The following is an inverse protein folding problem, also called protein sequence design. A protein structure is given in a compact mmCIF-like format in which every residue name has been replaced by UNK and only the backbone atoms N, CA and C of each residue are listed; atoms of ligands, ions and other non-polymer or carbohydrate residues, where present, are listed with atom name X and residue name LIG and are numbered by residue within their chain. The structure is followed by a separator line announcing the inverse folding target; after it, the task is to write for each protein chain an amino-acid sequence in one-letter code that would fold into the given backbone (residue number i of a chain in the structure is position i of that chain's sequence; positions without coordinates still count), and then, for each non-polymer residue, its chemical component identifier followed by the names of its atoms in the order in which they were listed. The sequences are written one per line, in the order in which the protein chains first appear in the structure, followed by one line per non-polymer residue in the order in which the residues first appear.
data_IF_904404235620
#
_entry.id   IF_904404235620
#
_cell.length_a   1.000
_cell.length_b   1.000
_cell.length_c   1.000
_cell.angle_alpha   90.00
_cell.angle_beta   90.00
_cell.angle_gamma   90.00
#
_symmetry.space_group_name_H-M   'P 1'
#
loop_
_entity.id
_entity.type
_entity.pdbx_description
1 polymer ?
#
# COMPACT_ATOMS: atom_id res chain seq x y z
N UNK A 1 -27.76 17.99 17.89
CA UNK A 1 -27.12 18.30 16.76
C UNK A 1 -25.62 17.56 16.48
N UNK A 2 -24.99 16.40 15.96
CA UNK A 2 -23.91 16.00 16.12
C UNK A 2 -23.15 16.14 14.86
N UNK A 3 -22.04 16.96 15.15
CA UNK A 3 -20.78 17.08 14.01
C UNK A 3 -20.21 15.87 14.33
N UNK A 4 -20.36 15.07 12.91
CA UNK A 4 -19.06 13.93 12.99
C UNK A 4 -18.15 14.11 12.00
N UNK A 5 -16.81 14.30 12.87
CA UNK A 5 -15.82 14.77 12.62
C UNK A 5 -14.97 13.33 11.81
N UNK A 6 -15.13 13.53 9.95
CA UNK A 6 -14.41 12.89 9.30
C UNK A 6 -12.98 13.17 9.64
N UNK A 7 -12.25 12.14 10.23
CA UNK A 7 -10.99 12.17 10.05
C UNK A 7 -9.82 11.39 8.83
N UNK A 8 -10.15 12.27 7.47
CA UNK A 8 -9.43 11.80 6.63
C UNK A 8 -7.82 11.94 7.06
N UNK A 9 -7.15 10.91 6.93
CA UNK A 9 -5.66 10.29 6.86
C UNK A 9 -5.45 10.80 5.79
N UNK A 10 -4.98 12.13 5.13
CA UNK A 10 -4.42 12.49 3.93
C UNK A 10 -2.97 12.15 3.54
N UNK A 11 -2.51 10.57 3.24
CA UNK A 11 -1.18 10.47 3.14
C UNK A 11 -0.24 11.34 1.72
N UNK A 12 0.38 12.41 2.12
CA UNK A 12 0.82 12.87 1.05
C UNK A 12 2.41 12.45 0.43
N UNK A 13 2.44 11.57 -0.57
CA UNK A 13 3.49 11.45 -1.28
C UNK A 13 4.15 12.68 -2.32
N UNK A 14 5.05 13.28 -1.92
CA UNK A 14 5.45 14.13 -2.51
C UNK A 14 6.25 13.57 -3.92
N UNK A 15 6.21 13.46 -4.69
CA UNK A 15 7.47 13.65 -5.91
C UNK A 15 7.80 14.30 -6.38
N UNK A 16 9.39 14.38 -5.80
CA UNK A 16 9.91 15.78 -6.86
C UNK A 16 10.58 15.20 -8.26
N UNK A 17 10.05 15.30 -8.67
CA UNK A 17 10.92 15.11 -10.12
C UNK A 17 12.16 16.08 -9.86
N UNK A 18 13.21 16.02 -10.13
CA UNK A 18 14.64 17.05 -10.39
C UNK A 18 14.64 17.01 -12.44
N UNK A 19 14.10 17.79 -12.52
CA UNK A 19 14.86 18.23 -14.34
C UNK A 19 16.54 18.56 -14.48
N UNK A 20 17.46 18.05 -14.31
CA UNK A 20 18.48 18.49 -14.72
C UNK A 20 18.60 18.28 -16.08
N UNK A 21 18.80 19.84 -16.92
CA UNK A 21 19.11 19.49 -18.20
C UNK A 21 20.28 20.27 -18.58
N UNK A 22 21.08 19.66 -19.48
CA UNK A 22 22.51 20.09 -20.13
C UNK A 22 23.03 19.42 -21.78
N UNK A 23 22.64 19.68 -22.78
CA UNK A 23 23.02 20.84 -23.24
C UNK A 23 23.95 20.39 -24.16
N UNK A 24 24.13 20.30 -25.31
CA UNK A 24 25.24 21.09 -26.75
C UNK A 24 25.65 19.70 -27.46
N UNK A 25 25.33 19.46 -28.85
CA UNK A 25 26.93 19.15 -29.75
C UNK A 25 26.19 18.37 -30.85
N UNK A 26 26.01 19.06 -32.34
CA UNK A 26 25.92 18.25 -33.34
C UNK A 26 26.81 17.40 -33.93
N UNK A 27 27.18 16.44 -34.40
CA UNK A 27 27.32 16.82 -36.06
C UNK A 27 27.19 15.55 -36.79
N UNK A 28 26.48 15.18 -38.00
CA UNK A 28 26.28 14.92 -39.09
C UNK A 28 27.33 13.23 -39.22
N UNK A 29 26.62 12.20 -39.62
CA UNK A 29 27.57 11.91 -40.59
C UNK A 29 26.32 10.48 -41.51
N UNK A 30 26.21 10.53 -42.54
CA UNK A 30 25.38 9.81 -43.31
C UNK A 30 26.40 8.30 -43.60
N UNK A 31 25.30 7.19 -43.71
CA UNK A 31 25.93 6.23 -44.85
C UNK A 31 24.78 4.70 -44.08
N UNK A 32 24.07 4.60 -45.03
CA UNK A 32 23.53 3.00 -45.05
C UNK A 32 24.46 2.41 -46.14
N UNK A 33 24.20 0.68 -46.20
CA UNK A 33 23.46 -0.20 -45.46
C UNK A 33 24.56 -1.41 -45.10
N UNK A 34 24.22 -2.16 -44.09
CA UNK A 34 24.82 -3.68 -44.01
C UNK A 34 23.21 -4.31 -43.27
N UNK A 35 22.83 -5.71 -44.32
CA UNK A 35 22.14 -6.52 -43.49
C UNK A 35 22.63 -7.48 -42.94
N UNK A 36 22.07 -7.84 -41.49
CA UNK A 36 22.87 -8.48 -40.25
C UNK A 36 21.29 -9.17 -39.51
N UNK A 37 20.32 -9.96 -40.00
CA UNK A 37 19.39 -10.80 -39.46
C UNK A 37 19.78 -10.67 -38.00
N UNK A 38 19.70 -10.31 -36.76
CA UNK A 38 19.90 -10.83 -35.44
C UNK A 38 18.58 -10.53 -34.71
N UNK A 39 17.61 -11.42 -34.38
CA UNK A 39 16.76 -11.14 -33.72
C UNK A 39 17.21 -11.68 -32.31
N UNK A 40 17.15 -10.68 -31.54
CA UNK A 40 17.56 -10.63 -30.16
C UNK A 40 16.91 -9.48 -29.93
N UNK A 41 15.29 -9.28 -29.53
CA UNK A 41 14.10 -8.76 -28.91
C UNK A 41 14.71 -8.74 -27.40
N UNK A 42 15.98 -7.96 -26.85
CA UNK A 42 16.65 -7.89 -25.60
C UNK A 42 15.10 -6.48 -25.32
N UNK A 43 14.11 -6.85 -24.65
CA UNK A 43 12.56 -5.70 -24.20
C UNK A 43 13.22 -5.40 -23.04
N UNK A 44 14.74 -4.60 -23.22
CA UNK A 44 15.16 -3.88 -22.03
C UNK A 44 13.73 -2.55 -21.43
N UNK A 45 12.70 -3.12 -21.37
CA UNK A 45 11.62 -2.13 -20.45
C UNK A 45 12.57 -2.16 -19.06
N UNK A 46 13.14 -0.94 -19.03
CA UNK A 46 13.82 -0.13 -18.32
C UNK A 46 12.81 -0.09 -17.07
N UNK A 47 13.19 -1.17 -15.82
CA UNK A 47 12.07 -1.11 -14.53
C UNK A 47 12.04 0.09 -13.79
N UNK A 48 11.07 0.90 -14.64
CA UNK A 48 10.41 2.22 -13.71
C UNK A 48 10.04 1.73 -12.71
N UNK A 49 10.71 0.73 -11.59
CA UNK A 49 10.31 0.27 -10.39
C UNK A 49 9.87 1.67 -9.56
N UNK A 50 8.55 1.47 -9.37
CA UNK A 50 7.66 2.66 -8.42
C UNK A 50 8.28 2.09 -7.28
N UNK A 51 8.68 3.39 -6.36
CA UNK A 51 9.16 3.55 -5.14
C UNK A 51 7.77 2.95 -4.09
N UNK A 52 8.45 1.56 -3.74
CA UNK A 52 7.97 1.14 -2.37
C UNK A 52 8.18 1.61 -1.33
N UNK A 53 7.83 2.53 -1.20
CA UNK A 53 9.04 3.32 0.11
C UNK A 53 7.64 3.35 1.31
N UNK A 54 8.05 3.09 2.85
CA UNK A 54 7.69 3.62 3.91
C UNK A 54 8.82 4.27 3.71
N UNK A 55 8.10 6.14 4.53
CA UNK A 55 9.56 7.10 5.21
C UNK A 55 8.54 7.21 6.75
N UNK A 56 9.99 6.92 6.57
CA UNK A 56 10.47 7.32 8.62
C UNK A 56 9.84 8.68 9.41
N UNK A 57 9.74 9.26 8.64
CA UNK A 57 8.84 10.70 8.88
C UNK A 57 7.18 10.44 8.81
N UNK A 58 7.31 9.22 8.85
CA UNK A 58 5.39 9.08 8.28
C UNK A 58 5.17 8.02 9.68
N UNK A 59 5.82 7.35 9.61
CA UNK A 59 5.63 6.24 10.91
C UNK A 59 6.29 7.20 12.14
N UNK A 60 6.76 8.08 12.15
CA UNK A 60 7.31 9.16 13.46
C UNK A 60 6.07 9.80 13.62
N UNK A 61 5.34 10.45 12.59
CA UNK A 61 3.87 11.20 12.88
C UNK A 61 2.86 10.09 13.46
N UNK A 62 2.59 8.96 12.90
CA UNK A 62 1.93 8.04 13.66
C UNK A 62 2.17 7.90 14.75
N UNK A 63 3.18 7.47 15.07
CA UNK A 63 3.36 7.42 16.63
C UNK A 63 3.15 8.23 17.50
N UNK A 64 3.53 9.57 17.08
CA UNK A 64 3.36 11.27 18.05
C UNK A 64 1.58 10.89 18.21
N UNK A 65 1.24 10.61 16.84
CA UNK A 65 -0.63 11.06 17.01
C UNK A 65 -1.09 10.33 18.16
N UNK A 66 -0.90 8.86 18.22
CA UNK A 66 -0.97 7.46 18.75
C UNK A 66 -0.76 7.93 20.44
N UNK A 67 0.22 8.34 20.78
CA UNK A 67 0.51 8.87 22.08
C UNK A 67 -0.43 9.97 22.40
N UNK A 68 -0.62 11.33 21.79
CA UNK A 68 -1.60 12.33 22.26
C UNK A 68 -2.70 11.89 22.46
N UNK A 69 -3.14 10.47 21.71
CA UNK A 69 -4.85 9.73 21.82
C UNK A 69 -4.67 9.00 22.85
N UNK A 70 -3.35 8.08 23.14
CA UNK A 70 -3.16 7.31 24.23
C UNK A 70 -2.98 7.80 25.58
N UNK A 71 -2.71 9.40 25.78
CA UNK A 71 -2.17 9.73 27.16
C UNK A 71 -2.80 11.14 27.57
N UNK A 72 -3.62 11.12 26.50
CA UNK A 72 -5.16 12.59 26.52
C UNK A 72 -4.38 14.12 26.38
N UNK A 73 -2.88 13.98 25.68
CA UNK A 73 -1.88 14.85 25.91
C UNK A 73 -2.69 16.55 25.54
N UNK A 74 -3.03 17.48 25.66
CA UNK A 74 -3.47 18.70 25.80
C UNK A 74 -2.56 19.63 25.24
N UNK A 75 -1.22 18.91 24.54
CA UNK A 75 -0.26 19.80 23.83
C UNK A 75 0.32 18.66 22.88
N UNK A 76 0.48 19.19 21.50
CA UNK A 76 1.08 18.02 20.74
C UNK A 76 2.24 17.13 21.29
N UNK A 77 2.46 15.98 21.12
CA UNK A 77 3.43 15.44 21.50
C UNK A 77 4.45 15.21 20.75
N UNK A 78 6.02 15.57 21.08
CA UNK A 78 6.80 15.63 19.88
C UNK A 78 7.96 14.51 20.35
N UNK A 79 8.36 13.45 19.46
CA UNK A 79 9.87 12.76 19.86
C UNK A 79 11.04 13.81 19.30
N UNK A 80 11.71 13.62 20.54
CA UNK A 80 13.15 13.83 20.22
C UNK A 80 14.40 12.86 19.58
N UNK A 81 13.76 11.83 19.69
CA UNK A 81 14.42 11.14 19.19
C UNK A 81 13.40 9.94 18.42
N UNK A 82 13.51 9.07 17.49
CA UNK A 82 13.34 8.31 16.81
C UNK A 82 14.09 7.01 15.73
N UNK A 83 13.58 5.87 15.83
CA UNK A 83 14.09 4.99 15.67
C UNK A 83 13.47 3.76 15.08
N UNK A 84 13.38 3.45 13.59
CA UNK A 84 12.29 2.17 13.46
C UNK A 84 13.22 0.78 13.10
N UNK A 85 13.17 -0.42 13.56
CA UNK A 85 13.69 -1.23 13.30
C UNK A 85 13.07 -2.75 12.45
N UNK A 86 13.30 -2.85 11.18
CA UNK A 86 12.32 -3.60 10.43
C UNK A 86 13.28 -4.54 9.85
N UNK A 87 12.73 -5.93 10.25
CA UNK A 87 14.01 -6.91 9.33
C UNK A 87 15.19 -7.15 9.62
N UNK A 88 15.34 -6.58 10.85
CA UNK A 88 17.02 -6.54 11.77
C UNK A 88 17.61 -5.30 11.67
N UNK A 89 17.53 -4.58 10.60
CA UNK A 89 18.01 -3.35 10.28
C UNK A 89 16.99 -2.08 10.71
N UNK A 90 18.24 -0.81 10.97
CA UNK A 90 17.22 -0.06 12.12
C UNK A 90 17.79 1.44 11.09
N UNK A 91 16.59 2.09 11.14
CA UNK A 91 16.14 3.57 10.48
C UNK A 91 16.36 4.59 11.36
N UNK A 92 16.61 6.17 11.22
CA UNK A 92 16.69 6.77 11.59
C UNK A 92 16.25 7.86 11.34
N UNK A 93 16.21 7.82 9.76
CA UNK A 93 15.66 8.89 8.81
C UNK A 93 15.41 8.23 7.56
N UNK A 94 15.17 9.31 6.38
CA UNK A 94 14.49 8.66 4.94
C UNK A 94 13.78 7.58 4.78
N UNK A 95 13.79 6.83 3.68
CA UNK A 95 12.67 5.67 3.50
C UNK A 95 13.50 3.88 3.55
N UNK A 96 12.49 3.32 3.59
CA UNK A 96 12.45 2.31 3.91
C UNK A 96 12.11 1.41 2.37
N UNK A 97 12.73 0.94 1.42
CA UNK A 97 12.50 0.30 0.41
C UNK A 97 11.77 -1.03 1.02
N UNK A 98 10.48 -1.13 0.33
CA UNK A 98 10.08 -2.77 0.85
C UNK A 98 10.36 -3.52 -0.13
N UNK A 99 10.78 -3.56 -1.50
CA UNK A 99 11.71 -3.94 -2.46
C UNK A 99 12.46 -5.23 -1.94
N UNK A 100 13.22 -4.54 -0.83
CA UNK A 100 13.88 -5.52 0.42
C UNK A 100 13.84 -6.32 0.88
N UNK A 101 12.53 -6.63 0.92
CA UNK A 101 11.91 -7.51 1.62
C UNK A 101 11.31 -8.62 0.78
N UNK A 102 11.53 -8.75 -0.34
CA UNK A 102 10.88 -9.54 -1.55
C UNK A 102 9.64 -9.67 -1.67
N UNK A 103 9.32 -10.52 -2.75
CA UNK A 103 8.27 -10.41 -3.10
C UNK A 103 7.19 -11.78 -2.56
N UNK A 104 6.00 -11.69 -2.42
CA UNK A 104 4.98 -12.63 -1.62
C UNK A 104 4.50 -12.11 -0.38
N UNK A 105 3.70 -12.49 0.00
CA UNK A 105 3.49 -12.70 1.59
C UNK A 105 3.84 -12.69 2.88
N UNK A 106 4.16 -10.99 2.86
CA UNK A 106 5.45 -11.26 4.37
C UNK A 106 4.95 -10.61 5.70
N UNK A 107 5.37 -10.83 6.96
CA UNK A 107 4.63 -10.81 8.07
C UNK A 107 5.89 -10.34 9.22
N UNK A 108 6.12 -9.04 9.15
CA UNK A 108 7.78 -8.82 9.57
C UNK A 108 7.70 -7.96 10.58
N UNK A 109 8.45 -8.25 11.70
CA UNK A 109 8.21 -7.31 13.01
C UNK A 109 8.74 -5.92 12.94
N UNK A 110 8.27 -4.76 13.39
CA UNK A 110 8.43 -3.57 13.49
C UNK A 110 8.43 -3.13 14.92
N UNK A 111 9.76 -2.94 14.81
CA UNK A 111 10.22 -2.11 16.56
C UNK A 111 10.56 -0.89 16.60
N UNK A 112 9.45 0.50 16.68
CA UNK A 112 10.39 1.59 17.19
C UNK A 112 10.28 2.11 18.63
N UNK A 113 11.72 2.92 18.34
CA UNK A 113 12.35 3.50 19.91
C UNK A 113 12.00 4.75 19.36
N UNK A 114 11.79 5.70 20.52
CA UNK A 114 11.67 7.19 20.63
C UNK A 114 12.17 7.94 21.95
N UNK A 115 11.94 9.11 22.18
CA UNK A 115 11.75 9.69 23.63
C UNK A 115 11.23 10.50 23.17
N UNK A 116 10.08 10.61 24.17
CA UNK A 116 9.39 11.34 23.81
C UNK A 116 8.84 12.51 25.12
N UNK A 117 8.54 13.56 24.69
CA UNK A 117 7.88 14.67 25.79
C UNK A 117 6.36 14.84 26.05
N UNK A 118 6.04 14.12 27.16
CA UNK A 118 4.31 14.20 27.30
C UNK A 118 4.08 14.86 28.47
N UNK A 119 3.73 15.64 28.57
CA UNK A 119 2.76 16.66 29.69
C UNK A 119 4.32 17.32 30.45
N UNK A 120 4.99 17.66 29.12
CA UNK A 120 6.73 18.19 30.16
C UNK A 120 7.56 17.41 30.95
N UNK A 121 7.36 16.04 30.61
CA UNK A 121 8.27 14.68 31.54
C UNK A 121 8.82 13.86 29.71
N UNK A 122 10.08 13.57 30.35
CA UNK A 122 10.57 12.82 29.00
C UNK A 122 10.09 11.85 29.30
N UNK A 123 9.74 10.38 28.46
CA UNK A 123 9.48 9.37 28.63
C UNK A 123 10.26 8.42 27.50
N UNK A 124 10.79 7.38 27.46
CA UNK A 124 10.97 6.39 26.56
C UNK A 124 9.91 5.88 26.11
N UNK A 125 10.51 5.26 24.86
CA UNK A 125 9.10 4.86 24.19
C UNK A 125 9.57 3.02 23.82
N UNK A 126 9.04 2.49 23.44
CA UNK A 126 8.90 1.59 22.60
C UNK A 126 7.62 1.12 22.37
N UNK A 127 7.33 1.08 20.64
CA UNK A 127 6.32 0.19 20.33
C UNK A 127 6.63 -0.82 18.81
N UNK A 128 5.83 -1.81 19.26
CA UNK A 128 5.79 -3.23 18.59
C UNK A 128 4.57 -3.24 17.90
N UNK A 129 5.04 -3.09 16.58
CA UNK A 129 4.04 -3.59 15.67
C UNK A 129 4.45 -4.75 14.34
N UNK A 130 3.25 -4.94 13.84
CA UNK A 130 3.54 -6.00 12.62
C UNK A 130 3.35 -5.40 11.73
N UNK A 131 4.06 -5.47 10.73
CA UNK A 131 3.94 -5.19 8.88
C UNK A 131 3.28 -6.65 8.49
N UNK A 132 1.99 -6.63 7.96
CA UNK A 132 1.75 -7.61 6.95
C UNK A 132 2.04 -6.89 5.57
N UNK A 133 2.37 -7.61 4.73
CA UNK A 133 2.32 -6.35 3.25
C UNK A 133 2.37 -7.92 2.22
N UNK A 134 1.85 -7.74 0.87
CA UNK A 134 2.08 -8.67 0.06
C UNK A 134 2.64 -8.23 -1.09
N UNK A 135 3.54 -8.20 -1.82
CA UNK A 135 4.52 -7.55 -2.89
C UNK A 135 4.34 -8.63 -4.01
N UNK A 136 4.13 -7.39 -5.39
CA UNK A 136 4.11 -8.42 -6.50
C UNK A 136 5.23 -7.70 -7.34
N UNK A 137 5.41 -8.01 -8.68
CA UNK A 137 6.70 -7.12 -9.63
C UNK A 137 6.13 -5.03 -9.36
N UNK A 138 4.82 -5.18 -9.67
CA UNK A 138 4.51 -3.81 -9.64
C UNK A 138 3.57 -3.48 -8.91
N UNK A 139 3.13 -3.84 -7.77
CA UNK A 139 2.72 -3.58 -6.69
C UNK A 139 2.53 -4.28 -5.21
N UNK A 140 2.43 -3.43 -4.23
CA UNK A 140 1.84 -3.89 -2.63
C UNK A 140 0.71 -3.67 -2.30
N UNK A 141 0.67 -4.02 -1.16
CA UNK A 141 -0.82 -3.80 -0.31
C UNK A 141 -0.08 -4.08 0.84
N UNK A 142 -0.21 -3.16 2.59
CA UNK A 142 -0.05 -3.18 3.34
C UNK A 142 -0.86 -2.99 4.26
N UNK A 143 -0.53 -3.24 5.73
CA UNK A 143 -1.12 -3.28 6.88
C UNK A 143 -0.42 -3.43 7.88
N UNK A 144 -0.98 -2.33 9.10
CA UNK A 144 -0.07 -2.28 9.80
C UNK A 144 -0.88 -2.53 10.89
N UNK A 145 -0.42 -3.30 12.46
CA UNK A 145 -0.98 -3.54 13.68
C UNK A 145 0.23 -3.56 14.71
N UNK A 146 -0.52 -2.70 15.68
CA UNK A 146 0.22 -2.38 16.92
C UNK A 146 0.16 -3.51 17.45
N UNK A 147 1.15 -4.53 17.96
CA UNK A 147 1.42 -5.48 18.96
C UNK A 147 1.17 -5.15 20.29
N UNK A 148 1.79 -4.10 20.99
CA UNK A 148 2.08 -3.81 22.25
C UNK A 148 3.26 -2.53 22.21
N UNK A 149 3.67 -2.22 23.75
CA UNK A 149 4.48 -1.21 23.79
C UNK A 149 5.00 -0.84 25.01
N UNK A 150 5.71 -0.05 25.23
CA UNK A 150 5.64 1.01 26.82
C UNK A 150 6.07 2.25 26.63
N UNK A 151 5.39 3.14 27.27
CA UNK A 151 5.99 4.41 27.37
C UNK A 151 6.42 5.15 28.72
N UNK A 152 7.70 4.71 29.28
CA UNK A 152 8.09 4.68 30.61
C UNK A 152 7.44 3.93 31.49
N UNK A 153 7.32 4.88 32.62
CA UNK A 153 6.35 4.79 33.54
C UNK A 153 4.75 5.03 33.44
N UNK A 154 4.59 5.45 32.09
CA UNK A 154 3.16 5.97 32.01
C UNK A 154 2.40 4.92 31.85
N UNK A 155 3.04 3.53 31.10
CA UNK A 155 2.02 2.51 31.28
C UNK A 155 2.20 1.84 29.73
N UNK A 156 1.51 0.68 29.56
CA UNK A 156 1.36 -0.12 28.54
C UNK A 156 0.85 0.88 26.87
N UNK A 157 1.51 0.07 25.83
CA UNK A 157 0.71 0.56 24.57
C UNK A 157 0.08 -0.62 24.41
N UNK A 158 -1.28 -0.63 24.03
CA UNK A 158 -2.02 -1.76 23.69
C UNK A 158 -2.03 -2.25 22.54
N UNK A 159 -2.63 -3.39 21.79
CA UNK A 159 -2.90 -4.40 20.64
C UNK A 159 -3.49 -3.49 19.80
N UNK A 160 -3.81 -2.59 18.78
CA UNK A 160 -3.95 -1.90 17.81
C UNK A 160 -4.95 -2.57 17.10
N UNK A 161 -5.56 -2.52 15.93
CA UNK A 161 -6.48 -2.69 14.96
C UNK A 161 -5.29 -2.94 13.96
N UNK A 162 -5.65 -4.09 12.83
CA UNK A 162 -5.22 -4.83 11.63
C UNK A 162 -5.67 -3.39 10.69
N UNK A 163 -5.16 -2.13 10.41
CA UNK A 163 -5.41 -1.31 9.80
C UNK A 163 -4.71 -1.51 8.32
N UNK A 164 -5.46 -1.13 7.14
CA UNK A 164 -4.34 -0.95 5.40
C UNK A 164 -3.70 0.28 6.05
N UNK A 165 -2.26 0.31 5.59
CA UNK A 165 -1.56 1.63 5.51
C UNK A 165 -1.61 2.08 4.32
N UNK A 166 -1.92 1.28 2.48
CA UNK A 166 -1.84 1.82 1.66
C UNK A 166 -1.97 -0.04 0.41
N UNK A 167 -1.99 0.12 -0.79
CA UNK A 167 -2.18 -0.40 -1.73
C UNK A 167 -1.93 0.38 -2.83
N UNK A 168 -0.48 0.22 -3.47
CA UNK A 168 0.57 1.39 -4.31
C UNK A 168 0.79 0.49 -5.37
N UNK A 169 1.30 1.19 -6.53
CA UNK A 169 2.39 0.25 -7.71
C UNK A 169 2.55 0.99 -8.85
N UNK A 170 2.81 0.67 -9.67
CA UNK A 170 3.47 0.91 -11.09
C UNK A 170 1.81 1.14 -11.31
N UNK A 171 0.99 2.40 -11.66
CA UNK A 171 -0.56 2.52 -12.41
C UNK A 171 -0.30 1.74 -13.74
N UNK A 172 -1.34 1.29 -14.36
CA UNK A 172 -1.55 0.65 -15.54
C UNK A 172 -2.00 2.25 -15.93
N UNK A 173 -1.09 2.68 -16.84
CA UNK A 173 -1.62 4.04 -17.55
C UNK A 173 -2.64 4.07 -18.77
N UNK A 174 -2.83 2.74 -19.70
CA UNK A 174 -3.85 2.53 -20.43
C UNK A 174 -4.45 1.45 -20.09
N UNK A 175 -5.71 0.72 -19.79
CA UNK A 175 -6.47 -0.11 -19.92
C UNK A 175 -6.47 -0.86 -21.74
N UNK A 176 -6.21 -2.27 -21.23
CA UNK A 176 -6.20 -2.94 -22.65
C UNK A 176 -7.50 -2.65 -23.23
N UNK A 177 -7.52 -2.41 -24.61
CA UNK A 177 -9.27 -2.15 -25.27
C UNK A 177 -10.19 -2.72 -25.31
N UNK A 178 -9.82 -4.24 -25.23
CA UNK A 178 -10.64 -5.41 -24.99
C UNK A 178 -10.51 -6.77 -24.67
N UNK A 179 -11.21 -7.80 -24.31
CA UNK A 179 -11.16 -8.89 -23.63
C UNK A 179 -11.01 -8.99 -22.17
N UNK A 180 -11.14 -10.55 -21.36
CA UNK A 180 -11.59 -10.87 -19.93
C UNK A 180 -10.57 -11.42 -19.92
N UNK A 181 -9.56 -10.86 -18.80
CA UNK A 181 -8.79 -11.55 -18.08
C UNK A 181 -8.83 -12.03 -16.46
N UNK A 182 -8.18 -12.79 -16.16
CA UNK A 182 -8.75 -13.55 -14.79
C UNK A 182 -7.26 -13.51 -14.21
N UNK A 183 -7.67 -12.89 -12.76
CA UNK A 183 -6.46 -12.26 -11.99
C UNK A 183 -6.14 -13.56 -10.90
N UNK A 184 -5.44 -14.30 -10.40
CA UNK A 184 -5.07 -15.30 -9.63
C UNK A 184 -4.18 -14.87 -8.29
N UNK A 185 -4.27 -15.35 -7.06
CA UNK A 185 -3.03 -14.82 -6.09
C UNK A 185 -3.29 -14.77 -4.80
N UNK A 186 -3.42 -14.00 -3.67
CA UNK A 186 -2.93 -14.08 -2.52
C UNK A 186 -4.27 -13.28 -1.91
N UNK A 187 -4.92 -13.52 -1.15
CA UNK A 187 -5.72 -12.67 0.10
C UNK A 187 -5.19 -12.82 2.12
N UNK A 188 -4.81 -11.94 2.10
CA UNK A 188 -4.64 -12.05 3.67
C UNK A 188 -5.34 -11.14 4.60
N UNK A 189 -5.39 -11.57 5.94
CA UNK A 189 -5.32 -10.88 6.98
C UNK A 189 -4.72 -11.26 8.39
N UNK A 190 -4.67 -10.68 9.55
CA UNK A 190 -3.97 -10.42 10.65
C UNK A 190 -3.21 -11.61 10.72
N UNK A 191 -4.00 -12.97 10.64
CA UNK A 191 -3.19 -14.57 10.58
C UNK A 191 -3.28 -15.80 10.12
N UNK A 192 -4.72 -15.42 8.48
CA UNK A 192 -4.59 -16.23 7.49
C UNK A 192 -4.35 -15.59 6.29
N UNK A 193 -3.75 -16.89 5.26
CA UNK A 193 -3.99 -16.72 4.00
C UNK A 193 -4.93 -17.67 3.21
N UNK A 194 -5.42 -16.49 2.36
CA UNK A 194 -6.37 -17.31 1.32
C UNK A 194 -6.28 -16.94 0.20
N UNK A 195 -7.10 -17.24 -0.98
CA UNK A 195 -6.98 -16.82 -2.22
C UNK A 195 -8.11 -16.04 -2.95
N UNK A 196 -6.77 -15.07 -4.20
CA UNK A 196 -8.31 -14.22 -4.53
C UNK A 196 -8.42 -14.85 -5.71
N UNK A 197 -9.99 -14.41 -6.66
CA UNK A 197 -9.76 -14.81 -8.05
C UNK A 197 -10.96 -13.78 -8.55
N UNK A 198 -10.44 -12.98 -9.45
CA UNK A 198 -11.08 -11.91 -9.82
C UNK A 198 -10.81 -11.95 -11.45
N UNK A 199 -11.86 -11.35 -12.16
CA UNK A 199 -12.16 -10.94 -13.44
C UNK A 199 -12.34 -9.28 -13.89
N UNK A 200 -11.79 -9.28 -14.81
CA UNK A 200 -12.14 -7.65 -15.38
C UNK A 200 -12.17 -7.95 -16.80
N UNK A 201 -13.35 -7.79 -17.31
CA UNK A 201 -13.72 -7.69 -19.00
C UNK A 201 -13.77 -5.95 -19.00
N UNK A 202 -12.66 -6.18 -20.05
CA UNK A 202 -12.23 -4.32 -19.88
C UNK A 202 -13.19 -4.64 -21.70
N UNK A 203 -13.81 -4.69 -21.96
CA UNK A 203 -15.11 -4.24 -23.13
C UNK A 203 -15.83 -3.57 -22.07
N UNK A 204 -16.25 -4.20 -20.73
CA UNK A 204 -17.59 -3.77 -20.48
C UNK A 204 -16.54 -2.79 -19.22
N UNK A 205 -15.40 -2.56 -19.51
CA UNK A 205 -14.69 -1.68 -18.06
C UNK A 205 -15.54 -2.10 -16.68
N UNK A 206 -15.63 -3.46 -16.44
CA UNK A 206 -16.42 -4.13 -15.29
C UNK A 206 -15.20 -5.25 -14.43
N UNK A 207 -15.39 -5.24 -13.40
CA UNK A 207 -14.98 -6.05 -12.39
C UNK A 207 -15.33 -7.10 -11.61
N UNK A 208 -15.40 -8.20 -11.17
CA UNK A 208 -15.88 -8.80 -10.61
C UNK A 208 -15.40 -10.12 -9.54
N UNK A 209 -15.28 -11.03 -8.49
CA UNK A 209 -14.56 -11.71 -7.77
C UNK A 209 -14.87 -12.48 -6.99
N UNK A 210 -14.04 -13.33 -6.08
CA UNK A 210 -14.15 -13.82 -4.67
C UNK A 210 -12.78 -13.72 -4.27
N UNK A 211 -12.88 -13.72 -2.68
CA UNK A 211 -11.76 -14.16 -1.64
C UNK A 211 -12.35 -15.42 -0.87
N UNK A 212 -11.34 -16.29 -1.15
CA UNK A 212 -11.67 -17.82 -0.06
C UNK A 212 -10.48 -18.27 0.98
N UNK A 213 -10.50 -19.33 1.61
CA UNK A 213 -10.04 -19.40 2.57
C UNK A 213 -9.05 -18.59 3.67
N UNK A 214 -10.10 -17.11 4.19
CA UNK A 214 -10.27 -16.68 5.25
C UNK A 214 -11.10 -17.49 6.41
N UNK A 215 -10.97 -17.51 7.24
CA UNK A 215 -12.16 -18.34 8.29
C UNK A 215 -12.62 -17.35 8.86
N UNK A 216 -11.85 -15.75 9.35
CA UNK A 216 -12.65 -14.79 10.13
C UNK A 216 -13.39 -14.41 9.37
N UNK A 217 -13.76 -14.34 7.85
CA UNK A 217 -14.32 -13.59 7.10
C UNK A 217 -15.50 -14.88 6.45
N UNK A 218 -14.82 -16.07 6.40
CA UNK A 218 -15.79 -16.98 5.46
C UNK A 218 -15.48 -16.34 3.71
N UNK A 219 -16.15 -17.15 2.80
CA UNK A 219 -16.10 -16.45 1.46
C UNK A 219 -16.37 -15.22 1.24
N UNK A 220 -16.08 -14.42 0.43
CA UNK A 220 -15.97 -12.76 0.28
C UNK A 220 -16.19 -12.89 -1.13
N UNK A 221 -17.74 -12.65 -1.96
CA UNK A 221 -18.07 -12.44 -3.24
C UNK A 221 -17.72 -10.88 -3.34
N UNK A 222 -16.89 -10.53 -4.12
CA UNK A 222 -16.70 -9.01 -4.55
C UNK A 222 -17.59 -8.85 -5.69
N UNK A 223 -18.96 -8.14 -6.12
CA UNK A 223 -19.58 -8.10 -7.00
C UNK A 223 -19.62 -6.65 -8.07
N UNK A 224 -19.82 -6.87 -9.20
CA UNK A 224 -19.51 -6.70 -10.55
C UNK A 224 -19.82 -5.07 -9.69
N UNK A 225 -18.80 -4.34 -10.64
CA UNK A 225 -18.22 -2.88 -9.86
C UNK A 225 -17.42 -2.12 -11.13
N UNK A 226 -17.80 -0.85 -11.65
CA UNK A 226 -16.75 -0.40 -12.84
C UNK A 226 -15.63 -0.04 -12.86
N UNK A 227 -14.80 -0.59 -13.66
CA UNK A 227 -13.29 0.38 -13.30
C UNK A 227 -13.11 1.66 -13.79
N UNK A 228 -13.06 2.48 -12.71
CA UNK A 228 -12.82 3.62 -13.32
C UNK A 228 -11.70 4.32 -12.96
N UNK A 229 -11.07 5.54 -13.26
CA UNK A 229 -10.01 6.64 -12.81
C UNK A 229 -10.23 6.39 -11.12
N UNK A 230 -9.39 6.25 -10.41
CA UNK A 230 -9.63 6.63 -9.06
C UNK A 230 -8.56 8.22 -9.18
N UNK A 231 -8.63 8.86 -8.57
CA UNK A 231 -8.58 10.22 -7.92
C UNK A 231 -7.75 10.32 -6.85
N UNK A 232 -6.88 11.46 -6.84
CA UNK A 232 -6.52 11.95 -5.34
C UNK A 232 -7.28 13.22 -4.85
N UNK A 233 -8.28 12.99 -4.51
CA UNK A 233 -9.31 14.56 -4.15
C UNK A 233 -8.22 15.65 -3.68
N UNK A 234 -7.04 15.33 -2.63
CA UNK A 234 -6.37 16.48 -2.32
C UNK A 234 -5.69 17.29 -3.61
N UNK A 235 -5.06 16.29 -4.47
CA UNK A 235 -4.09 17.11 -5.75
C UNK A 235 -4.80 16.83 -7.04
N UNK A 236 -5.77 16.77 -6.95
CA UNK A 236 -6.93 16.47 -8.52
C UNK A 236 -5.60 15.76 -9.39
N UNK A 237 -5.07 14.66 -8.92
CA UNK A 237 -4.28 13.66 -9.41
C UNK A 237 -4.72 12.98 -9.88
N UNK A 238 -4.71 12.25 -10.95
CA UNK A 238 -4.96 9.99 -11.37
C UNK A 238 -3.82 9.44 -10.58
N UNK A 239 -4.06 8.65 -9.99
CA UNK A 239 -3.08 7.54 -9.47
C UNK A 239 -3.57 6.72 -9.93
N UNK A 240 -4.45 6.00 -10.20
CA UNK A 240 -4.90 4.57 -10.88
C UNK A 240 -6.08 4.38 -11.57
N UNK A 241 -5.93 3.38 -12.59
CA UNK A 241 -7.43 2.75 -12.74
C UNK A 241 -7.91 1.57 -11.51
N UNK A 242 -9.10 1.03 -10.94
CA UNK A 242 -9.52 0.17 -10.33
C UNK A 242 -11.05 0.37 -10.14
N UNK A 243 -11.27 0.05 -8.58
CA UNK A 243 -12.63 -0.08 -8.08
C UNK A 243 -12.77 0.81 -6.89
N UNK A 244 -13.30 1.67 -6.44
CA UNK A 244 -13.41 2.56 -5.42
C UNK A 244 -14.85 2.35 -4.82
N UNK A 245 -14.67 1.60 -3.11
CA UNK A 245 -15.68 1.37 -2.29
C UNK A 245 -16.82 0.29 -3.13
N UNK A 246 -16.51 -0.52 -4.17
CA UNK A 246 -16.91 -1.52 -4.51
C UNK A 246 -18.12 -2.42 -3.31
N UNK A 247 -19.07 -2.72 -4.21
CA UNK A 247 -19.88 -3.69 -3.28
C UNK A 247 -19.16 -5.01 -3.23
N UNK A 248 -19.36 -5.74 -1.69
CA UNK A 248 -19.19 -7.03 -1.36
C UNK A 248 -19.63 -7.81 -0.44
N UNK A 249 -19.99 -9.03 -0.31
CA UNK A 249 -20.36 -9.76 0.86
C UNK A 249 -19.68 -10.78 1.47
N UNK A 250 -19.41 -11.13 2.97
CA UNK A 250 -18.89 -11.48 3.41
C UNK A 250 -19.47 -12.88 4.21
N UNK A 251 -19.45 -13.86 4.19
CA UNK A 251 -20.26 -15.34 4.26
C UNK A 251 -20.55 -15.00 6.07
N UNK A 252 -19.37 -14.14 6.85
CA UNK A 252 -19.64 -14.27 8.14
C UNK A 252 -19.58 -12.58 8.62
N UNK A 253 -19.74 -11.43 7.82
CA UNK A 253 -19.38 -10.27 8.12
C UNK A 253 -20.78 -9.68 7.80
N UNK A 254 -21.52 -10.11 6.59
CA UNK A 254 -22.10 -9.36 6.00
C UNK A 254 -22.08 -8.73 4.69
N UNK A 255 -22.39 -7.39 4.72
CA UNK A 255 -21.50 -6.60 3.48
C UNK A 255 -20.83 -6.01 3.77
N UNK A 256 -19.76 -5.39 2.91
CA UNK A 256 -18.71 -5.36 3.25
C UNK A 256 -18.17 -4.20 2.27
N UNK A 257 -17.16 -3.36 1.59
CA UNK A 257 -16.81 -3.34 0.92
C UNK A 257 -15.68 -3.44 -0.07
N UNK A 258 -15.18 -3.18 -0.86
CA UNK A 258 -13.54 -3.37 -1.40
C UNK A 258 -12.94 -2.16 -2.54
N UNK A 259 -11.86 -1.88 -2.06
CA UNK A 259 -10.99 -1.23 -3.70
C UNK A 259 -10.39 -1.98 -3.72
N UNK A 260 -9.82 -1.69 -4.89
CA UNK A 260 -8.85 -2.65 -5.83
C UNK A 260 -8.01 -2.00 -6.79
N UNK A 261 -6.71 -1.22 -6.92
CA UNK A 261 -6.40 -0.64 -8.36
C UNK A 261 -5.41 -1.71 -9.14
N UNK A 262 -5.26 -1.11 -10.35
CA UNK A 262 -4.56 -2.39 -11.76
C UNK A 262 -3.40 -1.84 -11.89
N UNK A 263 -2.29 -2.39 -12.01
CA UNK A 263 -0.95 -2.48 -11.61
C UNK A 263 -0.10 -3.13 -12.77
N UNK A 264 0.57 -2.33 -12.99
CA UNK A 264 1.66 -2.71 -14.46
C UNK A 264 1.44 -2.07 -15.56
N UNK A 265 2.45 -2.50 -16.68
CA UNK A 265 2.62 -1.53 -18.06
C UNK A 265 0.66 -2.07 -19.36
N UNK A 266 0.94 -3.53 -18.58
CA UNK A 266 -0.29 -3.92 -19.55
C UNK A 266 -1.72 -4.85 -18.47
N UNK A 267 -1.60 -4.25 -17.55
CA UNK A 267 -2.48 -4.16 -16.46
C UNK A 267 -2.52 -5.77 -15.75
N UNK A 268 -0.96 -5.96 -15.34
CA UNK A 268 -0.77 -7.26 -15.37
C UNK A 268 -0.63 -7.78 -13.88
N UNK A 269 -1.42 -6.80 -12.84
CA UNK A 269 -1.83 -7.18 -11.60
C UNK A 269 -3.21 -6.10 -10.95
N UNK A 270 -3.17 -6.96 -9.88
CA UNK A 270 -4.46 -6.11 -9.12
C UNK A 270 -3.68 -6.58 -8.02
N UNK A 271 -4.20 -5.08 -6.84
CA UNK A 271 -4.07 -5.21 -5.73
C UNK A 271 -5.46 -4.54 -4.70
N UNK A 272 -5.60 -4.71 -3.57
CA UNK A 272 -6.53 -3.90 -2.94
C UNK A 272 -7.25 -4.54 -1.60
N UNK A 273 -8.11 -3.93 -0.95
CA UNK A 273 -8.40 -4.03 0.69
C UNK A 273 -9.78 -4.33 0.65
N UNK A 274 -10.43 -4.96 1.46
CA UNK A 274 -11.91 -5.22 1.98
C UNK A 274 -11.59 -4.72 3.29
N UNK A 275 -13.46 -4.02 3.48
CA UNK A 275 -13.37 -3.42 4.49
C UNK A 275 -14.66 -3.29 4.61
N UNK A 276 -15.22 -3.21 6.25
CA UNK A 276 -16.43 -3.32 6.39
C UNK A 276 -16.43 -1.75 7.61
N UNK A 277 -17.23 -0.57 7.26
CA UNK A 277 -17.18 0.75 7.72
C UNK A 277 -15.55 1.36 7.40
N UNK A 278 -15.14 1.53 9.08
CA UNK A 278 -13.71 1.94 9.25
C UNK A 278 -12.89 0.74 9.70
N UNK A 279 -13.30 -0.70 9.37
CA UNK A 279 -12.54 -1.74 10.13
C UNK A 279 -11.94 -2.47 8.72
N UNK A 280 -10.47 -2.51 8.62
CA UNK A 280 -9.97 -3.75 7.52
C UNK A 280 -10.58 -4.83 7.91
N UNK A 281 -11.16 -5.76 6.87
CA UNK A 281 -10.66 -7.52 7.24
C UNK A 281 -9.85 -8.28 6.56
N UNK A 282 -9.12 -7.70 5.36
CA UNK A 282 -8.16 -8.04 4.05
C UNK A 282 -7.67 -7.49 3.27
N UNK A 283 -6.37 -7.80 2.90
CA UNK A 283 -5.33 -7.66 1.97
C UNK A 283 -5.53 -8.39 0.98
N UNK A 284 -5.48 -7.83 -0.41
CA UNK A 284 -5.51 -8.96 -1.32
C UNK A 284 -4.71 -8.24 -2.75
N UNK A 285 -3.62 -9.20 -3.47
CA UNK A 285 -2.90 -9.43 -4.81
C UNK A 285 -3.39 -10.36 -5.53
N UNK A 286 -3.34 -9.72 -7.03
CA UNK A 286 -3.25 -11.11 -7.83
C UNK A 286 -2.53 -10.65 -8.63
N UNK A 287 -2.14 -11.52 -9.89
CA UNK A 287 -1.56 -12.06 -11.19
C UNK A 287 -2.51 -12.14 -12.68
N UNK A 288 -2.23 -11.64 -13.31
CA UNK A 288 -3.18 -11.87 -15.14
C UNK A 288 -2.76 -13.41 -14.93
N UNK A 289 -3.52 -14.22 -15.14
CA UNK A 289 -3.10 -15.40 -15.55
C UNK A 289 -2.96 -15.90 -17.18
#
# INVERSE_FOLDING_TARGET
MSLKQLGSLTLVALCLAACSSSGGGSSNNLNAPDTGNNNNANNKHADKSVPKLLKVSDLREDTEEDLERAFHSPVPVKLSSYAVKINGKTYTDGDIDYATLGNGLKRVDVVETASANINGQTHNVTRNSKLHLYQQPYSIVTFMQTTGGQVGSLGKIEKGEFKSSYFLGQATETLPSAGSFNYKGVAFNEKEQGKLDYTINFDTKKGAGSISGLNQTGKITLHESNITKIWDDGFEKYTHYGVEEGKATSEKQGNVTYDLGIFGPNADEVSGTVSQGNKDLAGFGGKKQ
#
